data_IF_311682021206
#
_entry.id   IF_311682021206
#
_cell.length_a   1.000
_cell.length_b   1.000
_cell.length_c   1.000
_cell.angle_alpha   90.00
_cell.angle_beta   90.00
_cell.angle_gamma   90.00
#
_symmetry.space_group_name_H-M   'P 1'
#
loop_
_entity.id
_entity.type
_entity.pdbx_description
1 polymer ?
#
# COMPACT_ATOMS: atom_id res chain seq x y z
N UNK A 1 4.19 -4.20 6.72
CA UNK A 1 5.16 -4.14 5.14
C UNK A 1 5.70 -5.46 5.40
N UNK A 2 5.80 -6.75 4.22
CA UNK A 2 6.75 -7.68 4.30
C UNK A 2 8.18 -6.72 4.77
N UNK A 3 8.58 -8.04 4.94
CA UNK A 3 10.15 -7.89 5.57
C UNK A 3 11.06 -7.51 4.78
N UNK A 4 11.09 -7.67 3.71
CA UNK A 4 11.86 -8.10 2.63
C UNK A 4 11.43 -7.04 1.74
N UNK A 5 10.31 -5.93 1.80
CA UNK A 5 9.89 -4.84 0.78
C UNK A 5 10.62 -3.83 1.54
N UNK A 6 11.03 -4.04 3.45
CA UNK A 6 11.59 -2.87 3.69
C UNK A 6 13.31 -3.07 3.74
N UNK A 7 13.90 -4.03 3.74
CA UNK A 7 14.92 -4.10 3.31
C UNK A 7 15.09 -3.45 2.01
N UNK A 8 14.35 -4.22 0.64
CA UNK A 8 14.73 -3.34 -0.47
C UNK A 8 14.15 -1.50 -0.52
N UNK A 9 13.53 -1.01 0.38
CA UNK A 9 13.29 0.42 0.57
C UNK A 9 14.38 0.85 0.93
N UNK A 10 14.89 0.26 2.15
CA UNK A 10 16.13 0.82 3.08
C UNK A 10 17.59 0.72 2.00
N UNK A 11 17.77 -0.39 1.21
CA UNK A 11 19.01 -0.25 0.20
C UNK A 11 18.89 0.66 -0.98
N UNK A 12 17.24 0.52 -1.55
CA UNK A 12 17.59 2.00 -2.44
C UNK A 12 18.00 3.27 -1.73
N UNK A 13 16.96 3.75 -0.49
CA UNK A 13 17.26 4.89 0.21
C UNK A 13 18.78 5.08 -0.08
N UNK A 14 19.81 4.57 -0.13
CA UNK A 14 21.45 4.40 0.27
C UNK A 14 21.72 4.91 -0.89
N UNK A 15 21.08 4.59 -2.26
CA UNK A 15 21.64 4.67 -3.44
C UNK A 15 21.55 6.49 -3.91
N UNK A 16 22.56 6.62 -5.07
CA UNK A 16 22.26 8.03 -5.81
C UNK A 16 21.28 8.07 -6.75
N UNK A 17 20.56 9.37 -6.55
CA UNK A 17 19.27 9.48 -7.36
C UNK A 17 19.02 8.77 -8.14
N UNK A 18 20.27 8.87 -9.45
CA UNK A 18 19.85 8.45 -11.00
C UNK A 18 20.01 6.07 -10.39
N UNK A 19 20.25 5.80 -9.54
CA UNK A 19 20.13 4.58 -9.42
C UNK A 19 18.65 4.10 -8.68
N UNK A 20 18.60 5.45 -8.10
CA UNK A 20 17.42 5.16 -7.28
C UNK A 20 16.00 5.34 -8.61
N UNK A 21 15.90 6.15 -9.23
CA UNK A 21 15.06 6.08 -10.51
C UNK A 21 15.20 4.93 -11.37
N UNK A 22 16.22 4.59 -11.66
CA UNK A 22 16.47 3.17 -12.41
C UNK A 22 15.69 1.95 -11.52
N UNK A 23 15.97 1.79 -10.08
CA UNK A 23 15.03 1.39 -9.25
C UNK A 23 13.72 1.22 -9.61
N UNK A 24 13.08 2.80 -9.53
CA UNK A 24 11.81 2.40 -9.40
C UNK A 24 10.98 2.13 -10.60
N UNK A 25 11.78 2.69 -11.74
CA UNK A 25 11.31 2.11 -13.06
C UNK A 25 11.08 0.85 -13.12
N UNK A 26 12.30 0.10 -12.63
CA UNK A 26 12.07 -1.53 -12.82
C UNK A 26 10.99 -2.06 -11.53
N UNK A 27 11.10 -1.16 -10.43
CA UNK A 27 9.89 -1.71 -9.76
C UNK A 27 8.49 -1.84 -10.04
N UNK A 28 8.60 -0.29 -10.82
CA UNK A 28 7.17 0.10 -11.25
C UNK A 28 6.70 -0.70 -12.78
N UNK A 29 7.85 -1.58 -13.60
CA UNK A 29 7.61 -2.18 -14.55
C UNK A 29 7.09 -3.83 -13.99
N UNK A 30 7.75 -4.28 -13.15
CA UNK A 30 7.36 -5.35 -12.35
C UNK A 30 5.66 -5.92 -11.55
N UNK A 31 5.47 -4.66 -11.47
CA UNK A 31 3.82 -4.11 -10.48
C UNK A 31 2.94 -4.15 -12.18
N UNK A 32 3.03 -2.95 -12.61
CA UNK A 32 2.58 -3.25 -14.03
C UNK A 32 2.78 -4.65 -14.88
N UNK A 33 3.55 -5.13 -14.78
CA UNK A 33 3.46 -6.88 -15.67
C UNK A 33 2.37 -7.44 -14.53
N UNK A 34 2.75 -7.50 -13.40
CA UNK A 34 1.65 -8.82 -12.27
C UNK A 34 0.39 -7.83 -12.16
N UNK A 35 -0.21 -6.33 -12.04
CA UNK A 35 -1.04 -5.87 -11.86
C UNK A 35 -1.12 -4.56 -12.71
N UNK A 36 -1.65 -4.91 -14.28
CA UNK A 36 -1.43 -3.61 -15.33
C UNK A 36 -2.60 -2.71 -14.83
N UNK A 37 -3.57 -3.38 -13.70
CA UNK A 37 -4.75 -2.40 -13.51
C UNK A 37 -5.10 -1.16 -12.27
N UNK A 38 -3.95 -2.21 -11.36
CA UNK A 38 -3.74 -1.84 -9.86
C UNK A 38 -4.82 -2.12 -9.08
N UNK A 39 -5.47 -3.33 -9.30
CA UNK A 39 -6.66 -3.74 -9.04
C UNK A 39 -6.09 -4.87 -7.80
N UNK A 40 -5.22 -5.29 -7.66
CA UNK A 40 -4.57 -6.52 -6.89
C UNK A 40 -4.39 -6.18 -5.20
N UNK A 41 -5.05 -6.33 -5.01
CA UNK A 41 -4.62 -6.03 -2.97
C UNK A 41 -3.69 -6.96 -2.39
N UNK A 42 -2.44 -6.42 -2.07
CA UNK A 42 -1.53 -7.16 -1.53
C UNK A 42 -2.30 -7.76 -0.37
N UNK A 43 -1.88 -8.81 0.19
CA UNK A 43 -2.46 -9.87 1.05
C UNK A 43 -2.92 -8.85 2.68
N UNK A 44 -2.09 -8.20 2.79
CA UNK A 44 -2.12 -7.13 3.80
C UNK A 44 -3.49 -6.02 3.48
N UNK A 45 -3.49 -5.26 2.41
CA UNK A 45 -4.73 -4.33 2.37
C UNK A 45 -5.56 -5.75 2.01
N UNK A 46 -5.80 -6.67 1.65
CA UNK A 46 -7.09 -7.32 1.52
C UNK A 46 -7.53 -7.60 2.90
N UNK A 47 -6.56 -7.70 3.77
CA UNK A 47 -7.00 -8.00 5.19
C UNK A 47 -7.27 -6.61 5.93
N UNK A 48 -6.80 -5.29 5.79
CA UNK A 48 -7.58 -4.42 6.05
C UNK A 48 -8.64 -3.90 5.36
N UNK A 49 -9.32 -4.57 3.91
CA UNK A 49 -10.28 -4.25 3.47
C UNK A 49 -11.69 -5.24 4.55
N UNK A 50 -11.25 -6.82 4.36
CA UNK A 50 -11.94 -7.02 5.26
C UNK A 50 -11.96 -7.10 6.38
N UNK A 51 -10.97 -6.58 7.12
CA UNK A 51 -11.14 -6.40 8.37
C UNK A 51 -12.67 -4.69 8.80
N UNK A 52 -12.23 -3.18 7.81
CA UNK A 52 -13.52 -2.22 7.52
C UNK A 52 -14.87 -3.12 7.27
N UNK A 53 -14.44 -3.83 6.51
CA UNK A 53 -16.06 -4.90 6.18
C UNK A 53 -16.29 -5.14 6.98
N UNK A 54 -16.13 -6.23 8.42
CA UNK A 54 -16.32 -6.15 9.67
C UNK A 54 -17.19 -5.24 10.29
N UNK A 55 -16.46 -4.07 10.59
CA UNK A 55 -16.12 -3.13 11.48
C UNK A 55 -17.76 -2.42 10.82
N UNK A 56 -17.72 -2.49 9.65
CA UNK A 56 -19.00 -1.16 8.72
C UNK A 56 -20.26 -2.36 9.22
N UNK A 57 -20.23 -3.84 9.24
CA UNK A 57 -21.11 -4.87 9.21
C UNK A 57 -21.66 -4.71 11.43
N UNK A 58 -20.53 -4.58 12.28
CA UNK A 58 -20.50 -4.61 13.40
C UNK A 58 -21.30 -2.88 13.85
N UNK A 59 -21.53 -2.27 13.11
CA UNK A 59 -21.94 -1.04 13.46
C UNK A 59 -20.78 0.34 14.05
N UNK A 60 -19.46 -0.72 13.88
CA UNK A 60 -18.67 0.69 14.48
C UNK A 60 -17.60 1.30 13.12
N UNK A 61 -18.71 2.16 12.91
CA UNK A 61 -18.10 3.18 11.92
C UNK A 61 -19.07 5.07 12.52
N UNK A 62 -18.41 5.66 12.32
CA UNK A 62 -18.73 7.34 13.17
C UNK A 62 -19.01 7.79 11.50
N UNK A 63 -20.51 8.23 11.67
CA UNK A 63 -20.82 8.91 10.56
C UNK A 63 -19.99 10.78 10.75
N UNK A 64 -19.67 11.19 9.02
CA UNK A 64 -19.22 12.48 9.15
C UNK A 64 -19.69 13.47 10.02
N UNK A 65 -21.06 13.45 10.34
CA UNK A 65 -21.57 14.65 11.10
C UNK A 65 -21.23 14.55 12.28
N UNK A 66 -20.71 13.11 13.02
CA UNK A 66 -20.59 13.13 14.22
C UNK A 66 -18.86 13.32 14.49
N UNK A 67 -17.95 13.56 13.45
CA UNK A 67 -16.81 14.04 13.45
C UNK A 67 -16.61 15.96 13.53
N UNK A 68 -16.03 16.27 14.93
CA UNK A 68 -15.78 17.50 14.63
C UNK A 68 -14.31 17.43 14.01
N UNK A 69 -14.93 18.33 12.75
CA UNK A 69 -13.41 18.61 11.83
C UNK A 69 -12.77 20.51 12.39
N UNK A 70 -13.22 20.90 13.26
CA UNK A 70 -12.72 22.34 13.53
C UNK A 70 -11.77 22.27 14.35
#
# INVERSE_FOLDING_TARGET
MAPIAQQIADMVDMLPAEDQALAFELVKKLVLAWDPDFTKTTPAEKAAIDQAAAELEAGDYVLDQAIHWN
#
